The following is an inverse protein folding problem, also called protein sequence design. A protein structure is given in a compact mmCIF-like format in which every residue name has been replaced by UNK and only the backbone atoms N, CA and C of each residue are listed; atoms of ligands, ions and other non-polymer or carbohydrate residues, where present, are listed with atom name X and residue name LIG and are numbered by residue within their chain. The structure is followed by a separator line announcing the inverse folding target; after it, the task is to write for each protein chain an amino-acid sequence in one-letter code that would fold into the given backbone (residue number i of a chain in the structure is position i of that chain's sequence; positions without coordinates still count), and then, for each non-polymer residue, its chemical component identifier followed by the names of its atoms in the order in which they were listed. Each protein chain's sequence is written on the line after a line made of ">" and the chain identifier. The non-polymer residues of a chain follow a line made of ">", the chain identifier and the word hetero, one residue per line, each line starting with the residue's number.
data_IF_213810358775
#
_entry.id   IF_213810358775
#
_cell.length_a   1.000
_cell.length_b   1.000
_cell.length_c   1.000
_cell.angle_alpha   90.00
_cell.angle_beta   90.00
_cell.angle_gamma   90.00
#
_symmetry.space_group_name_H-M   'P 1'
#
loop_
_entity.id
_entity.type
_entity.pdbx_description
1 polymer ?
#
# COMPACT_ATOMS: atom_id res chain seq x y z
N UNK A 1 10.04 1.32 -15.28
CA UNK A 1 9.18 1.15 -13.93
C UNK A 1 8.50 2.83 -13.52
N UNK A 2 6.91 2.53 -13.81
CA UNK A 2 6.30 4.10 -13.29
C UNK A 2 5.97 3.95 -11.84
N UNK A 3 6.28 4.76 -10.83
CA UNK A 3 6.00 4.84 -10.10
C UNK A 3 4.95 6.72 -9.75
N UNK A 4 3.89 6.11 -8.33
CA UNK A 4 3.29 7.09 -7.68
C UNK A 4 3.34 6.90 -6.06
N UNK A 5 4.00 8.31 -5.67
CA UNK A 5 4.20 8.30 -4.55
C UNK A 5 3.15 9.01 -3.63
N UNK A 6 2.22 8.32 -3.19
CA UNK A 6 1.37 9.10 -2.30
C UNK A 6 1.88 9.69 -0.35
N UNK A 7 2.21 10.49 -0.17
CA UNK A 7 2.38 10.85 0.78
C UNK A 7 2.05 11.77 1.74
N UNK A 8 2.16 12.10 2.76
CA UNK A 8 1.27 13.18 4.06
C UNK A 8 1.69 13.25 5.23
N UNK A 9 2.04 14.49 5.52
CA UNK A 9 2.56 15.10 6.92
C UNK A 9 2.00 14.46 7.98
N UNK A 10 0.69 14.13 7.95
CA UNK A 10 -0.08 13.40 8.80
C UNK A 10 -0.22 11.86 8.78
N UNK A 11 -0.48 11.40 10.11
CA UNK A 11 -0.84 9.70 10.34
C UNK A 11 -2.13 9.28 10.31
N UNK A 12 -2.29 8.38 9.86
CA UNK A 12 -4.05 7.84 9.41
C UNK A 12 -4.62 8.33 8.44
N UNK A 13 -4.42 9.53 7.98
CA UNK A 13 -4.73 10.40 6.82
C UNK A 13 -5.31 9.63 5.44
N UNK A 14 -5.69 8.17 5.26
CA UNK A 14 -5.67 7.36 4.49
C UNK A 14 -5.39 7.24 3.20
N UNK A 15 -3.96 7.25 3.19
CA UNK A 15 -3.12 7.17 2.32
C UNK A 15 -3.14 5.95 1.28
N UNK A 16 -2.80 4.78 2.75
CA UNK A 16 -3.10 3.31 1.55
C UNK A 16 -4.44 3.16 1.02
N UNK A 17 -5.71 3.92 1.69
CA UNK A 17 -6.95 3.80 0.76
C UNK A 17 -6.78 4.42 -0.32
N UNK A 18 -6.13 5.67 -0.82
CA UNK A 18 -6.01 6.55 -1.96
C UNK A 18 -5.05 5.70 -3.12
N UNK A 19 -3.93 5.26 -2.52
CA UNK A 19 -3.01 3.95 -3.35
C UNK A 19 -4.19 2.65 -3.51
N UNK A 20 -4.74 2.11 -3.09
CA UNK A 20 -5.70 1.50 -3.68
C UNK A 20 -6.95 1.49 -4.58
N UNK A 21 -7.24 3.19 -4.15
CA UNK A 21 -8.09 3.59 -5.30
C UNK A 21 -7.71 3.32 -6.34
N UNK A 22 -6.74 4.22 -6.38
CA UNK A 22 -5.99 4.89 -7.70
C UNK A 22 -5.16 3.12 -8.93
N UNK A 23 -4.51 2.34 -7.57
CA UNK A 23 -4.61 1.31 -7.90
C UNK A 23 -5.31 0.01 -8.70
N UNK A 24 -6.64 0.00 -7.90
CA UNK A 24 -7.90 -1.09 -8.91
C UNK A 24 -7.79 -0.07 -10.40
N UNK A 25 -8.14 1.25 -10.04
CA UNK A 25 -8.36 2.38 -11.39
C UNK A 25 -7.81 1.57 -12.47
N UNK A 26 -6.21 2.02 -12.15
CA UNK A 26 -5.43 1.54 -12.94
C UNK A 26 -4.92 -0.07 -13.59
N UNK A 27 -5.56 -0.81 -12.69
CA UNK A 27 -5.51 -1.90 -13.18
C UNK A 27 -7.25 -2.51 -14.10
N UNK A 28 -8.04 -1.91 -13.93
CA UNK A 28 -9.21 -1.76 -14.52
C UNK A 28 -9.08 -1.16 -15.96
N UNK A 29 -7.93 -0.08 -15.78
CA UNK A 29 -7.12 -0.09 -17.44
C UNK A 29 -6.63 -0.30 -18.30
N UNK A 30 -5.96 -1.80 -17.16
CA UNK A 30 -5.51 -2.51 -18.01
C UNK A 30 -3.71 -3.21 -17.63
N UNK A 31 -3.49 -1.80 -16.91
CA UNK A 31 -1.89 -1.84 -16.45
C UNK A 31 -1.89 -2.33 -15.44
N UNK A 32 -0.26 -3.36 -15.18
CA UNK A 32 0.11 -4.02 -13.92
C UNK A 32 0.34 -3.45 -13.05
N UNK A 33 -0.20 -3.38 -11.84
CA UNK A 33 0.06 -2.54 -10.69
C UNK A 33 0.46 -3.21 -9.46
N UNK A 34 1.35 -2.64 -8.81
CA UNK A 34 2.20 -3.64 -7.36
C UNK A 34 1.96 -2.37 -6.40
N UNK A 35 1.62 -2.79 -5.07
CA UNK A 35 1.73 -1.77 -3.93
C UNK A 35 3.51 -1.99 -3.30
N UNK A 36 3.79 -0.71 -2.88
CA UNK A 36 5.31 -0.67 -2.03
C UNK A 36 4.48 -0.04 -1.23
N UNK A 37 4.89 -0.42 0.76
CA UNK A 37 5.06 0.53 1.68
C UNK A 37 6.49 0.27 1.88
N UNK A 38 7.90 1.77 1.54
CA UNK A 38 8.89 1.70 1.48
C UNK A 38 9.22 1.56 3.27
N UNK A 39 8.41 2.37 4.23
CA UNK A 39 9.03 2.19 5.66
C UNK A 39 7.47 1.79 6.48
N UNK A 40 7.98 1.19 7.05
CA UNK A 40 7.02 0.26 8.18
C UNK A 40 7.76 1.27 9.60
N UNK A 41 6.77 1.47 10.10
CA UNK A 41 7.02 2.19 11.87
C UNK A 41 6.74 0.90 12.81
N UNK A 42 6.19 -0.03 12.50
CA UNK A 42 5.19 -0.82 13.56
C UNK A 42 5.34 -1.89 12.85
N UNK A 43 5.63 -3.20 13.43
CA UNK A 43 5.89 -4.67 13.05
C UNK A 43 4.59 -4.86 13.34
N UNK A 44 3.86 -5.65 12.73
CA UNK A 44 2.86 -6.58 12.53
C UNK A 44 3.15 -8.42 12.17
N UNK A 45 2.77 -8.91 12.83
CA UNK A 45 2.66 -10.66 12.65
C UNK A 45 1.72 -10.84 11.60
N UNK A 46 1.74 -11.43 10.59
CA UNK A 46 1.22 -12.04 9.62
C UNK A 46 1.70 -13.46 9.58
N UNK A 47 0.92 -14.32 9.21
CA UNK A 47 0.99 -15.69 8.77
C UNK A 47 2.80 -16.22 9.43
N UNK A 48 2.96 -15.52 10.87
CA UNK A 48 4.14 -16.11 11.13
C UNK A 48 5.41 -15.11 10.75
N UNK A 49 5.13 -14.52 9.74
CA UNK A 49 5.60 -13.43 9.66
C UNK A 49 5.85 -12.42 10.25
N UNK A 50 7.26 -11.13 9.99
CA UNK A 50 6.55 -9.96 10.46
C UNK A 50 7.00 -9.08 9.20
N UNK A 51 5.39 -8.60 9.31
CA UNK A 51 5.53 -7.54 7.69
C UNK A 51 4.44 -6.14 8.51
N UNK A 52 4.29 -5.15 7.70
CA UNK A 52 3.67 -3.90 8.02
C UNK A 52 2.51 -4.49 8.02
N UNK A 53 1.54 -3.66 8.57
CA UNK A 53 -0.21 -4.06 8.82
C UNK A 53 -1.03 -3.53 7.52
N UNK A 54 -0.52 -2.36 7.20
CA UNK A 54 -0.96 -2.07 5.49
C UNK A 54 -0.39 -2.99 4.39
N UNK A 55 0.52 -3.20 4.64
CA UNK A 55 1.06 -3.84 3.20
C UNK A 55 0.86 -5.31 3.19
N UNK A 56 0.50 -6.00 4.56
CA UNK A 56 -0.67 -7.35 4.56
C UNK A 56 -1.92 -7.58 4.03
N UNK A 57 -2.49 -6.58 4.80
CA UNK A 57 -3.82 -6.06 4.12
C UNK A 57 -3.88 -6.38 3.16
N UNK A 58 -3.17 -5.20 2.12
CA UNK A 58 -3.12 -4.84 0.70
C UNK A 58 -2.98 -6.34 -0.44
N UNK A 59 -2.22 -7.06 0.69
CA UNK A 59 -1.57 -8.27 -0.46
C UNK A 59 -2.92 -9.67 -0.17
N UNK A 60 -3.61 -9.21 0.54
CA UNK A 60 -5.02 -10.36 0.98
C UNK A 60 -6.08 -10.02 -0.52
#
# INVERSE_FOLDING_TARGET
>A
MKSIYITSVERFSGKTAVCLALGKRLQKDGYMVGYLKPLSLQPWLSEGRVADEDAAFVKE
#
